data_IF_329488927813
#
_entry.id   IF_329488927813
#
_cell.length_a   1.000
_cell.length_b   1.000
_cell.length_c   1.000
_cell.angle_alpha   90.00
_cell.angle_beta   90.00
_cell.angle_gamma   90.00
#
_symmetry.space_group_name_H-M   'P 1'
#
loop_
_entity.id
_entity.type
_entity.pdbx_description
1 polymer ?
#
# COMPACT_ATOMS: atom_id res chain seq x y z
N UNK A 1 -13.23 -1.60 13.58
CA UNK A 1 -12.27 -0.92 11.86
C UNK A 1 -12.40 0.20 12.30
N UNK A 2 -11.51 1.21 11.58
CA UNK A 2 -11.41 2.60 11.27
C UNK A 2 -10.71 2.62 9.97
N UNK A 3 -11.31 3.45 8.74
CA UNK A 3 -10.77 3.48 7.44
C UNK A 3 -11.11 2.30 6.82
N UNK A 4 -10.06 1.90 5.83
CA UNK A 4 -10.30 1.29 5.01
C UNK A 4 -10.08 0.05 4.99
N UNK A 5 -8.47 -0.05 5.95
CA UNK A 5 -8.03 -1.97 5.80
C UNK A 5 -7.23 -1.48 7.39
N UNK A 6 -7.39 -0.80 8.14
CA UNK A 6 -6.88 -0.97 9.88
C UNK A 6 -8.04 -1.50 10.95
N UNK A 7 -7.47 -2.23 11.84
CA UNK A 7 -7.76 -3.30 12.96
C UNK A 7 -7.17 -1.73 14.35
N UNK A 8 -8.87 -1.55 15.04
CA UNK A 8 -7.90 -0.67 16.00
C UNK A 8 -8.57 -0.97 17.21
N UNK A 9 -7.80 -0.61 18.51
CA UNK A 9 -8.54 -0.52 19.92
C UNK A 9 -8.28 0.61 20.20
N UNK A 10 -9.42 1.44 21.33
CA UNK A 10 -9.37 2.55 21.51
C UNK A 10 -9.05 3.76 20.17
N UNK A 11 -9.49 3.24 19.12
CA UNK A 11 -9.04 4.32 18.64
C UNK A 11 -7.65 4.15 18.22
N UNK A 12 -6.82 3.35 18.47
CA UNK A 12 -5.62 3.22 18.24
C UNK A 12 -5.35 1.90 17.11
N UNK A 13 -4.65 2.26 15.87
CA UNK A 13 -3.87 1.03 15.12
C UNK A 13 -3.24 -0.23 15.71
N UNK A 14 -3.64 -1.28 15.82
CA UNK A 14 -2.91 -2.63 16.33
C UNK A 14 -2.64 -3.50 14.91
N UNK A 15 -2.89 -3.52 13.80
CA UNK A 15 -3.19 -3.90 12.74
C UNK A 15 -3.10 -3.24 11.44
N UNK A 16 -2.47 -3.29 10.23
CA UNK A 16 -3.12 -2.93 8.71
C UNK A 16 -2.92 -4.32 8.08
N UNK A 17 -4.40 -4.15 7.14
CA UNK A 17 -4.30 -5.26 5.83
C UNK A 17 -4.12 -4.92 4.74
N UNK A 18 -3.64 -5.38 3.75
CA UNK A 18 -3.61 -5.15 2.22
C UNK A 18 -4.32 -6.56 1.57
N UNK A 19 -4.81 -6.14 0.48
CA UNK A 19 -5.33 -7.19 -0.56
C UNK A 19 -4.76 -7.02 -1.75
N UNK A 20 -4.55 -8.22 -2.63
CA UNK A 20 -4.33 -8.40 -3.97
C UNK A 20 -4.60 -9.38 -4.56
N UNK A 21 -4.95 -8.69 -5.84
CA UNK A 21 -5.89 -9.91 -6.98
C UNK A 21 -4.99 -10.50 -7.88
N UNK A 22 -4.85 -11.65 -8.17
CA UNK A 22 -3.92 -12.13 -9.33
C UNK A 22 -4.78 -13.62 -9.81
N UNK A 23 -5.22 -13.30 -11.37
CA UNK A 23 -6.08 -14.29 -12.10
C UNK A 23 -7.50 -13.97 -10.78
N UNK A 24 -7.82 -15.79 -10.42
CA UNK A 24 -8.81 -15.94 -9.81
C UNK A 24 -8.73 -16.10 -8.52
N UNK A 25 -7.61 -15.84 -8.11
CA UNK A 25 -6.90 -15.99 -6.44
C UNK A 25 -6.67 -14.51 -5.77
N UNK A 26 -7.14 -14.79 -4.38
CA UNK A 26 -6.85 -13.42 -3.66
C UNK A 26 -5.56 -13.53 -2.68
N UNK A 27 -4.38 -12.32 -2.15
CA UNK A 27 -3.69 -12.82 -1.36
C UNK A 27 -4.26 -11.72 -0.85
N UNK A 28 -4.68 -12.19 1.22
CA UNK A 28 -4.89 -11.15 1.74
C UNK A 28 -4.38 -11.45 2.78
N UNK A 29 -3.12 -9.92 3.42
CA UNK A 29 -2.34 -9.85 4.41
C UNK A 29 -2.84 -9.28 5.49
N UNK A 30 -2.18 -8.98 6.53
CA UNK A 30 -2.34 -8.32 7.27
C UNK A 30 -1.11 -8.60 8.67
N UNK A 31 -0.67 -7.58 9.48
CA UNK A 31 -0.10 -7.78 10.37
C UNK A 31 -0.80 -7.80 11.46
N UNK A 32 -0.19 -8.18 13.15
CA UNK A 32 -0.85 -7.50 14.70
C UNK A 32 0.34 -7.10 15.19
N UNK A 33 0.55 -6.37 15.58
CA UNK A 33 0.95 -5.49 16.85
C UNK A 33 1.21 -5.96 17.96
N UNK A 34 2.41 -6.86 18.02
CA UNK A 34 1.66 -7.52 19.90
C UNK A 34 2.69 -6.75 20.67
N UNK A 35 4.02 -7.14 20.16
CA UNK A 35 5.37 -6.36 21.07
C UNK A 35 6.27 -5.41 20.42
N UNK A 36 5.85 -4.81 18.85
CA UNK A 36 6.67 -4.04 18.42
C UNK A 36 7.46 -3.01 19.04
N UNK A 37 8.84 -2.48 18.50
CA UNK A 37 9.47 -1.32 19.49
C UNK A 37 8.40 -0.19 18.27
N UNK A 38 7.65 0.38 18.52
CA UNK A 38 7.09 1.71 18.05
C UNK A 38 7.56 2.88 17.76
N UNK A 39 9.07 3.10 19.22
CA UNK A 39 9.79 4.10 18.35
C UNK A 39 10.70 3.71 17.65
N UNK A 40 11.42 2.63 17.21
CA UNK A 40 11.71 2.31 16.18
C UNK A 40 11.26 2.49 14.93
N UNK A 41 9.95 1.53 14.56
CA UNK A 41 9.32 2.11 13.83
C UNK A 41 8.55 3.26 13.25
N UNK A 42 8.58 4.22 13.99
CA UNK A 42 8.46 6.01 14.04
C UNK A 42 10.02 6.61 13.56
N UNK A 43 10.97 5.59 13.46
CA UNK A 43 11.96 7.01 13.21
C UNK A 43 12.12 6.10 11.58
N UNK A 44 11.99 4.61 11.73
CA UNK A 44 12.00 4.10 10.32
C UNK A 44 11.37 4.32 9.17
N UNK A 45 10.14 4.75 9.52
CA UNK A 45 8.76 5.74 8.64
C UNK A 45 9.01 7.03 8.76
N UNK A 46 8.88 7.51 7.38
CA UNK A 46 8.96 8.67 7.29
C UNK A 46 7.56 9.17 5.99
N UNK A 47 6.35 8.93 6.62
CA UNK A 47 5.44 9.59 5.90
C UNK A 47 4.78 10.48 5.44
N UNK A 48 4.60 10.96 4.20
CA UNK A 48 4.52 12.17 3.15
C UNK A 48 3.76 13.22 4.18
N UNK A 49 3.99 14.66 4.46
CA UNK A 49 3.70 15.32 5.43
C UNK A 49 2.15 15.54 4.85
N UNK A 50 2.02 15.72 3.28
CA UNK A 50 0.50 15.36 3.28
C UNK A 50 -0.26 14.40 3.87
N UNK A 51 -0.13 13.37 3.81
CA UNK A 51 -0.79 12.40 4.15
C UNK A 51 -1.29 12.58 5.82
N UNK A 52 -0.22 13.45 6.77
CA UNK A 52 -0.80 13.68 8.22
C UNK A 52 -1.67 14.80 7.98
N UNK A 53 -1.23 15.77 7.17
CA UNK A 53 -2.07 17.00 7.30
C UNK A 53 -3.89 16.80 6.45
N UNK A 54 -3.90 15.73 5.68
CA UNK A 54 -5.39 15.44 5.26
C UNK A 54 -5.69 14.35 6.57
N UNK A 55 -5.14 13.59 7.63
CA UNK A 55 -5.47 13.13 8.63
C UNK A 55 -5.75 14.12 9.82
N UNK A 56 -5.68 15.21 9.41
CA UNK A 56 -5.76 16.19 10.84
C UNK A 56 -4.65 16.16 11.74
N UNK A 57 -3.27 16.16 11.36
CA UNK A 57 -2.22 15.39 12.83
C UNK A 57 -1.17 16.07 12.48
N UNK A 58 -0.33 16.02 14.19
CA UNK A 58 0.53 17.09 14.11
C UNK A 58 1.81 15.74 13.90
N UNK A 59 1.55 14.84 14.53
CA UNK A 59 2.34 13.81 15.06
C UNK A 59 1.89 11.92 14.42
N UNK A 60 2.87 11.39 14.02
CA UNK A 60 2.56 9.84 13.81
C UNK A 60 2.42 9.02 15.09
N UNK A 61 3.13 9.54 16.30
CA UNK A 61 3.24 8.86 17.92
C UNK A 61 1.92 8.72 18.10
N UNK A 62 0.84 9.27 18.21
CA UNK A 62 -0.49 9.13 18.67
C UNK A 62 -1.31 7.81 18.08
N UNK A 63 -1.15 7.17 16.97
CA UNK A 63 -1.87 6.31 16.34
C UNK A 63 -2.00 4.66 16.21
N UNK A 64 -0.55 4.00 16.85
CA UNK A 64 -0.16 2.79 16.70
C UNK A 64 0.06 2.65 18.27
N UNK A 65 -0.47 1.41 18.38
CA UNK A 65 -0.32 0.50 19.48
C UNK A 65 -0.09 -0.78 19.47
N UNK A 66 0.32 -1.63 20.50
CA UNK A 66 0.37 -3.26 20.83
C UNK A 66 -0.31 -3.78 21.27
N UNK A 67 -0.95 -4.64 20.80
CA UNK A 67 -2.32 -5.17 21.22
C UNK A 67 -1.97 -6.14 22.74
N UNK A 68 -0.88 -6.49 22.89
CA UNK A 68 -0.64 -7.04 24.62
C UNK A 68 -1.46 -6.24 25.43
N UNK A 69 -1.15 -4.68 25.71
CA UNK A 69 -1.72 -3.79 26.68
C UNK A 69 -3.40 -4.51 26.97
N UNK A 70 -3.95 -4.56 25.71
CA UNK A 70 -5.55 -5.03 25.91
C UNK A 70 -5.90 -6.08 26.15
N UNK A 71 -4.90 -7.00 26.40
CA UNK A 71 -4.75 -8.78 26.87
C UNK A 71 -5.63 -8.45 28.45
N UNK A 72 -6.54 -9.17 28.82
CA UNK A 72 -6.66 -9.66 30.42
C UNK A 72 -5.41 -10.55 30.84
N UNK A 73 -5.30 -10.11 32.41
CA UNK A 73 -4.50 -10.55 33.05
C UNK A 73 -3.57 -11.62 32.98
N UNK A 74 -4.90 -12.86 32.36
CA UNK A 74 -4.30 -14.14 32.07
C UNK A 74 -3.30 -14.53 30.85
N UNK A 75 -3.81 -13.50 30.07
CA UNK A 75 -3.06 -13.81 28.66
C UNK A 75 -1.47 -13.05 29.04
N UNK A 76 -1.43 -12.03 29.80
CA UNK A 76 -0.30 -11.02 29.47
C UNK A 76 1.13 -11.22 29.19
N UNK A 77 1.28 -12.03 29.88
CA UNK A 77 2.93 -13.59 29.46
C UNK A 77 2.90 -14.08 28.11
N UNK A 78 1.83 -14.21 27.94
CA UNK A 78 0.94 -15.22 26.36
C UNK A 78 2.58 -15.28 25.59
N UNK A 79 3.33 -15.87 25.01
CA UNK A 79 4.32 -16.12 24.06
C UNK A 79 3.64 -16.12 22.39
N UNK A 80 4.92 -15.76 22.10
CA UNK A 80 4.30 -15.21 20.54
C UNK A 80 3.36 -16.84 20.11
N UNK A 81 4.09 -17.80 19.97
CA UNK A 81 3.55 -19.15 19.63
C UNK A 81 2.47 -19.97 20.62
N UNK A 82 2.23 -19.07 21.56
CA UNK A 82 0.51 -19.53 22.23
C UNK A 82 -0.54 -18.73 21.83
N UNK A 83 0.63 -17.53 21.54
CA UNK A 83 -0.70 -16.48 20.31
C UNK A 83 -0.86 -16.86 19.21
N UNK A 84 -0.45 -17.45 17.99
CA UNK A 84 -0.21 -17.88 16.78
C UNK A 84 -0.93 -19.42 17.50
N UNK A 85 -1.05 -19.99 18.05
CA UNK A 85 -1.88 -21.54 18.13
C UNK A 85 -2.83 -21.07 18.83
N UNK A 86 -3.08 -20.25 19.49
CA UNK A 86 -4.63 -19.73 19.68
C UNK A 86 -5.24 -19.14 18.47
N UNK A 87 -4.58 -18.19 17.79
CA UNK A 87 -5.56 -17.88 16.37
C UNK A 87 -6.01 -19.01 15.88
N UNK A 88 -5.15 -20.02 14.92
CA UNK A 88 -5.19 -21.06 14.30
C UNK A 88 -6.88 -21.87 15.15
N UNK A 89 -6.32 -22.19 16.19
CA UNK A 89 -7.49 -22.91 16.91
C UNK A 89 -8.40 -22.11 16.66
N UNK A 90 -8.79 -20.67 17.11
CA UNK A 90 -10.38 -20.31 16.77
C UNK A 90 -10.08 -20.03 15.49
N UNK A 91 -9.76 -19.71 14.29
CA UNK A 91 -9.83 -19.51 12.71
C UNK A 91 -9.85 -21.16 12.18
N UNK A 92 -9.57 -22.05 12.29
CA UNK A 92 -10.18 -23.24 12.17
C UNK A 92 -11.29 -24.18 13.10
N UNK A 93 -11.68 -23.59 13.94
CA UNK A 93 -12.58 -24.03 15.22
C UNK A 93 -12.36 -25.24 15.62
N UNK A 94 -11.05 -25.58 15.98
CA UNK A 94 -10.23 -26.78 15.97
C UNK A 94 -10.05 -26.41 18.02
N UNK A 95 -9.71 -27.73 18.53
CA UNK A 95 -9.57 -28.05 19.86
C UNK A 95 -8.40 -28.63 19.99
N UNK A 96 -7.76 -29.04 18.92
CA UNK A 96 -5.96 -29.74 18.51
C UNK A 96 -5.51 -29.13 17.59
N UNK A 97 -4.28 -28.44 18.13
CA UNK A 97 -3.44 -27.83 16.40
C UNK A 97 -3.31 -29.03 15.73
N UNK A 98 -3.19 -30.25 15.91
CA UNK A 98 -3.02 -31.34 14.53
C UNK A 98 -4.91 -31.55 13.69
N UNK A 99 -5.63 -30.98 13.88
CA UNK A 99 -6.68 -30.90 13.30
C UNK A 99 -6.47 -29.69 12.54
N UNK A 100 -5.57 -28.73 12.72
CA UNK A 100 -5.81 -27.53 11.87
C UNK A 100 -4.65 -28.15 10.47
N UNK A 101 -4.95 -28.26 9.51
CA UNK A 101 -5.06 -28.53 8.07
C UNK A 101 -4.06 -27.96 7.45
N UNK A 102 -2.62 -28.55 7.59
CA UNK A 102 -1.22 -28.08 7.53
C UNK A 102 -0.59 -28.83 6.23
N UNK A 103 -0.40 -27.68 5.29
CA UNK A 103 0.57 -28.30 4.13
C UNK A 103 1.82 -27.95 4.74
N UNK A 104 3.07 -28.96 4.62
CA UNK A 104 4.30 -28.99 4.46
C UNK A 104 4.86 -28.53 3.17
N UNK A 105 5.21 -27.53 3.15
CA UNK A 105 6.59 -27.71 1.96
C UNK A 105 7.28 -28.66 1.77
N UNK A 106 7.56 -28.88 0.42
CA UNK A 106 8.14 -30.03 0.05
C UNK A 106 9.91 -29.75 -0.08
N UNK A 107 11.23 -30.09 -0.40
CA UNK A 107 12.16 -29.65 -1.09
C UNK A 107 12.10 -28.69 -1.86
N UNK A 108 11.44 -29.62 -2.93
CA UNK A 108 11.29 -28.64 -4.79
C UNK A 108 10.28 -27.11 -3.96
N UNK A 109 9.09 -27.25 -3.51
CA UNK A 109 8.37 -25.99 -2.69
C UNK A 109 9.93 -25.07 -2.36
N UNK A 110 10.15 -25.42 -1.61
CA UNK A 110 11.11 -24.56 -0.54
C UNK A 110 12.12 -23.61 -1.71
N UNK A 111 12.61 -25.00 -2.71
CA UNK A 111 13.63 -24.04 -4.00
C UNK A 111 13.17 -23.42 -4.69
N UNK A 112 12.11 -23.53 -5.27
CA UNK A 112 11.32 -22.63 -6.00
C UNK A 112 10.41 -21.50 -5.13
N UNK A 113 10.52 -21.27 -4.28
CA UNK A 113 10.14 -20.05 -3.22
C UNK A 113 11.54 -19.09 -3.52
N UNK A 114 12.30 -19.62 -3.09
CA UNK A 114 14.02 -19.03 -3.04
C UNK A 114 14.50 -18.80 -4.29
N UNK A 115 14.20 -19.12 -5.48
CA UNK A 115 14.66 -18.78 -6.36
C UNK A 115 13.78 -17.46 -6.91
N UNK A 116 12.00 -17.64 -6.40
CA UNK A 116 11.18 -16.78 -6.74
C UNK A 116 12.01 -15.27 -5.72
N UNK A 117 12.14 -15.12 -4.59
CA UNK A 117 12.80 -14.29 -4.12
C UNK A 117 14.06 -13.63 -4.21
N UNK A 118 14.87 -14.63 -4.89
CA UNK A 118 16.57 -14.10 -5.75
C UNK A 118 15.82 -13.51 -6.58
N UNK A 119 15.04 -13.65 -8.03
CA UNK A 119 15.02 -13.20 -8.91
C UNK A 119 14.05 -11.89 -8.63
N UNK A 120 13.10 -12.03 -7.74
CA UNK A 120 12.52 -10.47 -7.42
C UNK A 120 12.32 -9.97 -6.37
N UNK A 121 12.68 -10.47 -4.98
CA UNK A 121 12.16 -9.49 -3.50
C UNK A 121 13.27 -8.97 -2.99
N UNK A 122 14.69 -10.08 -3.87
CA UNK A 122 16.01 -9.13 -2.88
C UNK A 122 16.52 -8.43 -3.99
N UNK A 123 16.14 -7.95 -4.93
CA UNK A 123 17.33 -7.19 -6.28
C UNK A 123 16.24 -5.58 -6.31
N UNK A 124 17.67 -4.73 -6.20
CA UNK A 124 17.45 -3.07 -5.65
C UNK A 124 16.62 -2.53 -7.18
N UNK A 125 16.02 -2.93 -8.03
CA UNK A 125 15.15 -2.79 -9.31
C UNK A 125 13.79 -2.86 -8.66
N UNK A 126 13.34 -3.88 -7.80
CA UNK A 126 12.57 -4.42 -7.02
C UNK A 126 12.04 -3.39 -6.00
N UNK A 127 12.81 -3.23 -4.99
CA UNK A 127 13.35 -2.73 -3.38
C UNK A 127 13.03 -1.60 -3.71
N UNK A 128 14.40 -1.17 -4.70
CA UNK A 128 14.53 0.76 -4.32
C UNK A 128 14.02 1.01 -5.86
N UNK A 129 13.28 0.48 -6.75
CA UNK A 129 12.97 1.14 -8.21
C UNK A 129 14.36 1.51 -8.69
N UNK A 130 13.89 1.80 -10.30
CA UNK A 130 14.82 2.42 -11.13
C UNK A 130 14.77 3.79 -10.46
N UNK A 131 15.55 5.36 -9.79
CA UNK A 131 15.38 6.57 -9.17
C UNK A 131 15.26 7.78 -10.86
N UNK A 132 13.54 7.50 -11.01
CA UNK A 132 13.13 8.70 -12.13
C UNK A 132 14.02 9.88 -11.90
N UNK A 133 15.26 9.93 -13.07
CA UNK A 133 15.59 11.64 -13.49
C UNK A 133 14.43 12.08 -13.92
N UNK A 134 13.72 12.42 -13.69
CA UNK A 134 12.00 12.28 -13.98
C UNK A 134 11.83 14.67 -14.32
N UNK A 135 11.37 15.64 -15.03
CA UNK A 135 11.64 16.49 -14.89
C UNK A 135 10.77 16.75 -13.94
N UNK A 136 8.99 15.99 -13.40
CA UNK A 136 8.22 16.75 -12.23
C UNK A 136 8.00 15.03 -11.76
N UNK A 137 8.11 15.80 -10.65
CA UNK A 137 7.37 14.35 -9.37
C UNK A 137 6.66 14.77 -8.48
N UNK A 138 4.85 15.24 -9.00
CA UNK A 138 3.29 15.67 -7.93
C UNK A 138 2.97 14.91 -7.15
N UNK A 139 2.29 15.12 -6.57
CA UNK A 139 1.36 14.33 -5.76
C UNK A 139 0.39 15.33 -4.74
N UNK A 140 -0.81 14.38 -4.76
CA UNK A 140 -1.60 15.26 -4.10
C UNK A 140 -2.67 13.86 -3.16
N UNK A 141 -3.69 14.14 -2.17
CA UNK A 141 -4.70 13.09 -1.12
C UNK A 141 -5.91 13.98 -1.96
N UNK A 142 -6.12 12.40 -2.05
CA UNK A 142 -7.70 11.93 -2.14
C UNK A 142 -8.71 11.44 -1.17
N UNK A 143 -9.59 12.61 -0.94
CA UNK A 143 -10.73 11.56 -0.08
C UNK A 143 -11.03 10.72 -0.03
N UNK A 144 -11.49 9.65 0.73
CA UNK A 144 -11.71 8.45 0.12
C UNK A 144 -10.68 7.01 -0.95
N UNK A 145 -9.93 7.61 -1.33
CA UNK A 145 -9.11 7.24 -2.32
C UNK A 145 -7.42 7.26 -1.97
N UNK A 146 -6.62 8.16 -0.97
CA UNK A 146 -5.34 7.77 -0.59
C UNK A 146 -4.72 9.26 -1.26
N UNK A 147 -3.30 9.02 -1.11
CA UNK A 147 -2.67 9.99 -1.89
C UNK A 147 -2.30 9.27 -3.52
N UNK A 148 -2.18 10.14 -4.35
CA UNK A 148 -1.74 9.68 -5.56
C UNK A 148 -0.39 10.59 -6.20
N UNK A 149 0.53 9.85 -6.81
CA UNK A 149 2.15 10.49 -6.87
C UNK A 149 2.10 10.24 -8.56
N UNK A 150 2.50 11.45 -8.88
CA UNK A 150 2.77 10.85 -10.93
C UNK A 150 4.28 11.48 -10.77
N UNK A 151 5.33 10.91 -11.03
CA UNK A 151 6.61 11.11 -12.10
C UNK A 151 6.45 11.16 -13.32
N UNK A 152 6.72 12.26 -13.82
CA UNK A 152 6.88 12.23 -15.36
C UNK A 152 8.25 13.45 -15.42
N UNK A 153 7.96 12.83 -17.32
CA UNK A 153 9.32 14.25 -18.04
C UNK A 153 8.15 14.66 -19.17
N UNK A 154 8.47 16.04 -20.01
CA UNK A 154 7.65 16.47 -20.47
C UNK A 154 9.25 17.29 -22.16
N UNK A 155 8.84 17.05 -22.99
CA UNK A 155 9.51 16.79 -23.59
C UNK A 155 9.04 17.70 -25.43
N UNK A 156 9.37 18.69 -25.95
CA UNK A 156 8.73 19.08 -26.41
C UNK A 156 6.57 19.65 -26.36
N UNK A 157 6.89 19.82 -25.22
CA UNK A 157 5.18 20.11 -25.18
C UNK A 157 4.24 18.69 -24.77
N UNK A 158 5.30 17.58 -24.78
CA UNK A 158 4.93 16.41 -24.56
C UNK A 158 5.06 15.03 -24.02
N UNK A 159 4.20 14.80 -23.06
CA UNK A 159 4.54 13.44 -22.13
C UNK A 159 5.57 12.43 -22.68
N UNK A 160 6.82 12.61 -22.36
CA UNK A 160 7.98 11.27 -22.96
C UNK A 160 7.66 9.97 -22.16
N UNK A 161 7.57 10.20 -20.42
CA UNK A 161 7.18 9.10 -19.55
C UNK A 161 6.42 9.64 -18.14
N UNK A 162 5.42 8.57 -18.27
CA UNK A 162 4.74 8.71 -16.61
C UNK A 162 4.87 7.68 -15.88
N UNK A 163 4.50 7.51 -14.32
CA UNK A 163 4.93 6.23 -13.58
C UNK A 163 3.84 6.99 -12.58
N UNK A 164 3.03 6.19 -12.06
CA UNK A 164 1.72 6.49 -11.11
C UNK A 164 2.21 5.48 -9.86
N UNK A 165 2.07 6.63 -8.68
CA UNK A 165 2.93 5.90 -7.30
C UNK A 165 1.48 6.40 -6.29
N UNK A 166 1.73 5.78 -5.37
CA UNK A 166 0.46 5.98 -3.65
C UNK A 166 0.33 5.18 -3.31
N UNK A 167 -0.53 5.24 -2.15
CA UNK A 167 -1.37 4.47 -1.13
C UNK A 167 -2.93 3.91 -1.35
N UNK A 168 -3.28 4.28 -2.42
CA UNK A 168 -4.52 4.05 -2.63
C UNK A 168 -4.82 2.32 -2.58
N UNK A 169 -5.42 1.55 -2.51
CA UNK A 169 -6.29 0.23 -2.34
C UNK A 169 -6.99 -0.21 -3.60
N UNK A 170 -6.84 -0.10 -4.71
CA UNK A 170 -7.56 -1.15 -5.51
C UNK A 170 -6.94 -2.29 -6.17
N UNK A 171 -7.79 -3.70 -5.61
CA UNK A 171 -6.76 -4.84 -5.91
C UNK A 171 -6.58 -5.22 -7.46
N UNK A 172 -7.58 -4.67 -8.61
CA UNK A 172 -7.38 -4.87 -9.16
C UNK A 172 -6.96 -4.23 -10.55
N UNK A 173 -6.41 -3.37 -10.19
CA UNK A 173 -5.59 -1.46 -10.93
C UNK A 173 -4.72 -2.01 -11.72
N UNK A 174 -4.27 -1.39 -12.82
CA UNK A 174 -3.71 -1.38 -13.60
C UNK A 174 -2.60 -0.24 -13.71
N UNK A 175 -2.28 0.44 -13.55
CA UNK A 175 -1.53 1.45 -13.51
C UNK A 175 -0.76 1.57 -14.24
N UNK A 176 -0.06 0.40 -15.28
CA UNK A 176 0.85 0.47 -16.40
C UNK A 176 0.36 1.20 -17.43
N UNK A 177 -1.44 0.40 -17.19
CA UNK A 177 -2.49 0.43 -18.49
C UNK A 177 -2.44 2.46 -18.82
N UNK A 178 -2.62 3.31 -17.59
CA UNK A 178 -2.92 4.72 -17.48
C UNK A 178 -1.81 4.95 -17.83
N UNK A 179 -0.47 4.71 -17.22
CA UNK A 179 0.79 5.35 -17.47
C UNK A 179 1.27 5.53 -18.67
N UNK A 180 0.80 4.23 -19.80
CA UNK A 180 0.71 3.59 -21.34
C UNK A 180 -0.25 4.94 -21.75
N UNK A 181 -1.32 5.05 -21.55
CA UNK A 181 -2.27 5.71 -21.92
C UNK A 181 -1.80 7.61 -22.20
N UNK A 182 -1.43 7.84 -21.10
CA UNK A 182 -1.26 9.35 -20.65
C UNK A 182 0.45 9.89 -21.43
N UNK A 183 0.88 8.74 -21.63
CA UNK A 183 2.24 8.71 -22.55
C UNK A 183 2.52 9.38 -24.10
N UNK A 184 2.99 10.09 -24.64
CA UNK A 184 2.72 10.67 -25.42
C UNK A 184 1.79 11.47 -25.97
N UNK A 185 0.86 12.19 -25.02
CA UNK A 185 0.19 12.89 -24.90
C UNK A 185 0.46 14.78 -24.69
N UNK A 186 0.28 15.48 -25.48
CA UNK A 186 0.34 16.40 -25.36
C UNK A 186 0.33 17.39 -23.95
N UNK A 187 1.28 17.91 -23.43
CA UNK A 187 1.02 18.54 -21.65
C UNK A 187 0.04 19.47 -21.64
N UNK A 188 -0.77 19.20 -21.60
CA UNK A 188 -2.22 20.39 -21.76
C UNK A 188 -3.77 19.55 -21.47
N UNK A 189 -4.29 20.90 -20.38
CA UNK A 189 -5.30 19.99 -19.65
C UNK A 189 -6.14 19.34 -20.43
N UNK A 190 -6.69 19.53 -21.83
CA UNK A 190 -7.68 18.70 -22.56
C UNK A 190 -7.41 17.93 -23.06
N UNK A 191 -5.97 17.58 -22.93
CA UNK A 191 -5.64 16.27 -23.52
C UNK A 191 -5.07 15.69 -22.89
N UNK A 192 -4.95 15.52 -21.43
CA UNK A 192 -4.59 14.87 -20.31
C UNK A 192 -5.91 14.30 -19.73
N UNK A 193 -7.32 15.60 -19.75
CA UNK A 193 -8.49 15.17 -19.10
C UNK A 193 -9.48 13.94 -20.10
N UNK A 194 -8.73 14.02 -21.27
CA UNK A 194 -9.21 12.87 -22.38
C UNK A 194 -8.25 11.64 -22.23
N UNK A 195 -6.64 11.48 -22.17
CA UNK A 195 -6.34 9.98 -21.78
C UNK A 195 -6.43 9.81 -20.51
N UNK A 196 -7.13 10.51 -19.35
CA UNK A 196 -7.63 10.01 -18.10
C UNK A 196 -9.11 9.28 -18.10
N UNK A 197 -9.66 10.24 -18.54
CA UNK A 197 -11.02 9.39 -19.10
C UNK A 197 -11.14 8.24 -19.71
N UNK A 198 -10.42 7.73 -20.53
CA UNK A 198 -10.14 6.65 -21.10
C UNK A 198 -9.44 5.27 -20.65
N UNK A 199 -8.62 5.61 -19.42
CA UNK A 199 -8.04 5.12 -19.10
C UNK A 199 -8.58 4.26 -17.34
N UNK A 200 -10.26 4.33 -17.36
CA UNK A 200 -11.04 3.92 -16.36
C UNK A 200 -10.25 3.92 -15.33
N UNK A 201 -10.44 5.37 -14.40
CA UNK A 201 -9.78 5.99 -12.86
C UNK A 201 -10.09 5.39 -11.94
N UNK A 202 -11.47 4.82 -11.84
CA UNK A 202 -12.68 4.12 -11.10
C UNK A 202 -12.65 2.66 -10.60
N UNK A 203 -11.81 1.80 -11.83
CA UNK A 203 -11.39 0.36 -11.43
C UNK A 203 -9.98 0.47 -11.14
N UNK A 204 -9.21 1.25 -11.76
CA UNK A 204 -7.69 1.01 -11.24
C UNK A 204 -7.53 1.71 -9.92
N UNK A 205 -7.27 3.14 -9.95
CA UNK A 205 -7.11 4.10 -8.31
C UNK A 205 -8.25 4.22 -7.08
N UNK A 206 -9.51 4.55 -7.50
CA UNK A 206 -10.27 4.74 -7.17
C UNK A 206 -11.14 5.89 -7.69
N UNK A 207 -12.60 6.44 -6.82
CA UNK A 207 -13.02 8.09 -6.93
C UNK A 207 -12.37 9.04 -7.51
N UNK A 208 -11.50 9.41 -8.78
CA UNK A 208 -11.04 10.56 -9.04
C UNK A 208 -10.92 10.85 -10.39
N UNK A 209 -11.53 12.29 -10.54
CA UNK A 209 -11.77 12.81 -11.70
C UNK A 209 -10.68 12.83 -12.59
N UNK A 210 -11.08 12.61 -13.86
CA UNK A 210 -9.98 13.18 -14.90
C UNK A 210 -9.77 14.62 -14.75
N UNK A 211 -10.03 15.73 -14.42
CA UNK A 211 -10.11 16.75 -14.57
C UNK A 211 -9.01 17.12 -13.08
N UNK A 212 -9.26 16.29 -12.03
CA UNK A 212 -8.30 15.99 -10.91
C UNK A 212 -6.87 15.67 -11.18
N UNK A 213 -6.73 14.32 -11.98
CA UNK A 213 -5.76 14.35 -12.24
C UNK A 213 -4.71 14.66 -13.47
N UNK A 214 -5.82 15.43 -14.04
CA UNK A 214 -4.87 16.28 -15.37
C UNK A 214 -4.35 17.70 -14.37
N UNK A 215 -5.12 18.27 -13.56
CA UNK A 215 -4.64 18.79 -12.50
C UNK A 215 -3.60 19.23 -11.50
N UNK A 216 -3.32 17.62 -11.11
CA UNK A 216 -2.73 16.86 -10.33
C UNK A 216 -1.38 17.11 -11.08
N UNK A 217 -1.59 16.97 -12.13
CA UNK A 217 0.10 16.60 -13.29
C UNK A 217 0.47 18.23 -13.57
N UNK A 218 -0.56 19.15 -13.67
CA UNK A 218 -0.41 20.75 -14.11
C UNK A 218 -0.15 21.72 -13.61
N UNK A 219 -0.50 21.62 -11.99
CA UNK A 219 -0.55 22.99 -11.08
C UNK A 219 0.42 22.52 -9.90
N UNK A 220 1.60 23.30 -10.08
CA UNK A 220 2.88 23.73 -9.74
C UNK A 220 2.87 23.63 -7.95
N UNK A 221 1.39 23.72 -7.14
CA UNK A 221 1.24 23.64 -5.99
C UNK A 221 1.45 22.30 -5.40
N UNK A 222 1.45 20.98 -6.42
CA UNK A 222 1.46 20.22 -5.99
C UNK A 222 2.84 18.97 -6.18
N UNK A 223 3.60 20.00 -6.56
CA UNK A 223 5.21 19.70 -6.78
C UNK A 223 6.01 19.21 -5.38
N UNK A 224 6.57 17.93 -5.71
CA UNK A 224 7.31 16.92 -4.29
C UNK A 224 8.63 17.36 -4.05
N UNK A 225 9.19 17.76 -5.26
CA UNK A 225 10.76 17.92 -5.35
C UNK A 225 10.87 19.23 -4.37
#
# INVERSE_FOLDING_TARGET
MTGRNDLTVDGKKISGMSALKIGNRFLCGGTLMVDVDLAAAAKALTPPKAKLQSKGIKSVHSRVTNIRQYFEPKYKNMTFEELEKRILLTVFRVTDIRDVPTYKMTDEDWKEVLQIADDTYTGDDFVMGTKPNDDYFRGRHFDGVGTVEVSFSVKNDVISHAKIYGDFNNPNGDLPAIEKNITNVPFAKASLEEAFRTSHLADNIGDVSPEDMADLMLKEKYDLK
#
